data_IF_080102970205
#
_entry.id   IF_080102970205
#
_cell.length_a   1.000
_cell.length_b   1.000
_cell.length_c   1.000
_cell.angle_alpha   90.00
_cell.angle_beta   90.00
_cell.angle_gamma   90.00
#
_symmetry.space_group_name_H-M   'P 1'
#
loop_
_entity.id
_entity.type
_entity.pdbx_description
1 polymer ?
#
# COMPACT_ATOMS: atom_id res chain seq x y z
N UNK A 1 1.83 28.92 -11.18
CA UNK A 1 2.96 28.02 -11.32
C UNK A 1 2.65 27.12 -10.61
N UNK A 2 1.81 26.39 -9.80
CA UNK A 2 1.77 24.98 -9.09
C UNK A 2 0.29 24.48 -10.01
N UNK A 3 -0.37 24.80 -10.74
CA UNK A 3 -1.37 24.23 -11.90
C UNK A 3 -0.52 23.79 -12.75
N UNK A 4 0.76 24.08 -13.46
CA UNK A 4 1.24 23.16 -14.36
C UNK A 4 1.99 22.59 -14.38
N UNK A 5 2.57 22.79 -12.93
CA UNK A 5 3.24 21.05 -12.20
C UNK A 5 1.93 19.90 -11.84
N UNK A 6 0.75 20.42 -11.69
CA UNK A 6 -0.62 19.27 -10.88
C UNK A 6 -0.74 18.86 -12.71
N UNK A 7 -0.97 19.29 -13.55
CA UNK A 7 -0.98 18.98 -14.82
C UNK A 7 -0.05 18.22 -15.60
N UNK A 8 1.41 18.47 -15.27
CA UNK A 8 2.25 17.78 -15.69
C UNK A 8 2.62 16.46 -14.99
N UNK A 9 2.01 16.24 -13.19
CA UNK A 9 1.77 14.82 -12.78
C UNK A 9 0.79 14.03 -13.48
N UNK A 10 -0.25 14.91 -13.50
CA UNK A 10 -1.31 13.79 -14.01
C UNK A 10 -1.69 13.32 -14.95
N UNK A 11 -1.06 13.71 -16.10
CA UNK A 11 -0.49 13.60 -17.61
C UNK A 11 0.84 12.33 -17.14
N UNK A 12 1.68 12.07 -16.44
CA UNK A 12 2.99 11.13 -16.05
C UNK A 12 2.27 10.21 -15.51
N UNK A 13 0.73 10.46 -14.17
CA UNK A 13 0.40 9.55 -13.76
C UNK A 13 -0.86 8.41 -14.91
N UNK A 14 -0.88 9.33 -15.77
CA UNK A 14 -1.80 8.75 -17.02
C UNK A 14 -0.88 7.56 -17.78
N UNK A 15 0.52 8.57 -18.55
CA UNK A 15 1.21 7.85 -18.73
C UNK A 15 1.96 6.92 -18.84
N UNK A 16 2.00 6.97 -16.77
CA UNK A 16 2.48 5.19 -16.67
C UNK A 16 1.34 4.21 -16.47
N UNK A 17 0.43 4.87 -16.32
CA UNK A 17 -0.87 3.83 -16.12
C UNK A 17 -1.08 2.98 -17.49
N UNK A 18 -1.02 3.71 -18.59
CA UNK A 18 -1.03 3.27 -20.15
C UNK A 18 0.12 2.47 -19.85
N UNK A 19 1.51 2.24 -19.92
CA UNK A 19 2.41 1.22 -19.73
C UNK A 19 2.11 0.56 -18.87
N UNK A 20 1.98 0.30 -18.06
CA UNK A 20 1.34 -0.78 -17.38
C UNK A 20 0.29 -1.25 -17.00
N UNK A 21 -0.52 -0.95 -18.42
CA UNK A 21 -1.98 -1.35 -18.96
C UNK A 21 -3.08 -1.25 -17.62
N UNK A 22 -2.81 -0.37 -16.82
CA UNK A 22 -3.42 -0.50 -15.55
C UNK A 22 -3.29 -1.55 -14.27
N UNK A 23 -2.14 -1.63 -14.11
CA UNK A 23 -1.93 -2.47 -13.14
C UNK A 23 -0.64 -2.14 -12.44
N UNK A 24 -0.90 -2.76 -10.81
CA UNK A 24 0.45 -2.12 -10.30
C UNK A 24 0.81 -3.49 -9.85
N UNK A 25 2.18 -3.52 -9.89
CA UNK A 25 2.69 -4.97 -9.47
C UNK A 25 3.78 -4.84 -8.52
N UNK A 26 3.77 -5.24 -7.67
CA UNK A 26 5.12 -4.79 -6.28
C UNK A 26 5.74 -6.02 -5.86
N UNK A 27 6.70 -6.46 -5.59
CA UNK A 27 7.07 -7.61 -4.90
C UNK A 27 8.10 -6.95 -3.89
N UNK A 28 7.75 -7.42 -2.43
CA UNK A 28 8.35 -6.59 -1.02
C UNK A 28 8.92 -7.88 -0.88
N UNK A 29 10.77 -8.02 -0.68
CA UNK A 29 11.42 -9.05 -0.31
C UNK A 29 12.22 -8.53 1.17
N UNK A 30 12.55 -7.62 1.03
CA UNK A 30 13.53 -6.66 1.64
C UNK A 30 12.94 -6.23 2.60
N UNK A 31 13.34 -6.11 4.11
CA UNK A 31 13.06 -5.53 5.05
C UNK A 31 12.35 -6.52 6.31
N UNK A 32 11.50 -6.09 7.00
CA UNK A 32 10.78 -7.14 7.94
C UNK A 32 9.06 -6.80 8.20
N UNK A 33 8.64 -7.55 8.68
CA UNK A 33 6.93 -7.04 9.66
C UNK A 33 7.35 -7.35 10.83
N UNK A 34 7.51 -6.09 11.59
CA UNK A 34 7.80 -5.83 12.92
C UNK A 34 5.85 -5.84 13.50
N UNK A 35 5.70 -6.53 15.01
CA UNK A 35 5.20 -6.28 15.58
C UNK A 35 4.50 -4.84 16.13
N UNK A 36 3.56 -4.26 15.54
CA UNK A 36 3.06 -2.93 16.13
C UNK A 36 2.53 -3.31 17.71
N UNK A 37 1.47 -4.27 17.62
CA UNK A 37 0.68 -4.96 18.68
C UNK A 37 0.34 -5.76 18.85
N UNK A 38 -0.13 -6.87 19.80
CA UNK A 38 -0.39 -8.60 19.94
C UNK A 38 -0.84 -8.68 18.55
N UNK A 39 -1.63 -8.58 17.80
CA UNK A 39 -2.68 -9.01 17.16
C UNK A 39 -1.69 -8.15 15.64
N UNK A 40 -1.67 -6.90 15.41
CA UNK A 40 -0.97 -6.22 14.33
C UNK A 40 0.80 -5.95 13.64
N UNK A 41 1.05 -6.18 12.95
CA UNK A 41 2.00 -6.51 12.00
C UNK A 41 2.28 -5.85 11.29
N UNK A 42 3.26 -4.84 10.86
CA UNK A 42 3.37 -3.58 10.05
C UNK A 42 4.73 -4.05 9.28
N UNK A 43 4.68 -3.36 8.00
CA UNK A 43 5.72 -3.06 6.74
C UNK A 43 5.87 -1.84 6.65
N UNK A 44 7.05 -1.20 7.00
CA UNK A 44 7.53 0.25 6.34
C UNK A 44 8.86 0.44 5.37
N UNK A 45 8.45 1.29 4.29
CA UNK A 45 9.79 1.70 4.09
C UNK A 45 9.18 2.97 3.40
N UNK A 46 10.16 3.84 2.69
CA UNK A 46 9.92 5.07 1.92
C UNK A 46 8.85 4.87 0.95
N UNK A 47 7.42 5.71 1.29
CA UNK A 47 6.41 5.61 0.31
C UNK A 47 5.48 4.49 0.77
N UNK A 48 6.08 3.18 1.32
CA UNK A 48 4.84 2.20 1.14
C UNK A 48 4.51 1.51 2.61
N UNK A 49 3.91 1.44 2.94
CA UNK A 49 3.29 1.02 4.44
C UNK A 49 1.81 -0.07 4.33
N UNK A 50 1.99 -1.19 5.00
CA UNK A 50 1.30 -1.97 4.86
C UNK A 50 0.97 -3.04 6.40
N UNK A 51 -0.15 -2.87 6.63
CA UNK A 51 -0.58 -3.53 8.02
C UNK A 51 -1.15 -4.84 7.96
N UNK A 52 -0.99 -5.52 8.68
CA UNK A 52 -1.69 -7.17 8.66
C UNK A 52 -1.96 -7.34 9.96
N UNK A 53 -3.23 -7.78 9.94
CA UNK A 53 -3.64 -8.05 11.42
C UNK A 53 -4.39 -9.45 11.37
N UNK A 54 -4.18 -9.77 12.65
CA UNK A 54 -4.58 -11.09 13.16
C UNK A 54 -5.85 -11.11 14.60
N UNK A 55 -7.03 -12.25 14.04
CA UNK A 55 -7.89 -12.29 15.21
C UNK A 55 -7.07 -12.12 16.40
N UNK A 56 -5.84 -13.25 16.81
CA UNK A 56 -5.73 -13.29 18.24
C UNK A 56 -3.85 -13.19 17.97
N UNK A 57 -3.42 -12.68 19.46
CA UNK A 57 -1.39 -12.72 19.31
C UNK A 57 -1.39 -14.25 18.83
N UNK A 58 0.06 -13.76 17.91
CA UNK A 58 0.70 -15.00 17.34
C UNK A 58 1.54 -15.31 18.68
N UNK A 59 1.94 -16.38 18.29
CA UNK A 59 2.96 -16.87 19.33
C UNK A 59 3.87 -17.74 19.26
N UNK A 60 5.40 -16.89 19.52
CA UNK A 60 6.49 -17.73 18.21
C UNK A 60 7.09 -18.53 17.96
N UNK A 61 6.48 -19.75 19.54
CA UNK A 61 7.01 -21.42 19.00
C UNK A 61 5.78 -21.83 18.73
N UNK A 62 4.60 -21.45 18.19
CA UNK A 62 3.92 -22.16 17.99
C UNK A 62 3.01 -21.91 16.55
N UNK A 63 3.67 -20.54 16.41
CA UNK A 63 3.02 -20.20 14.83
C UNK A 63 3.30 -21.20 13.80
N UNK A 64 2.29 -20.96 12.74
CA UNK A 64 2.50 -21.99 11.44
C UNK A 64 2.10 -21.24 10.59
N UNK A 65 1.79 -22.07 9.39
CA UNK A 65 0.75 -21.50 7.74
C UNK A 65 -0.46 -21.73 8.42
N UNK A 66 -1.06 -22.98 9.20
CA UNK A 66 -2.75 -23.07 9.40
C UNK A 66 -3.09 -21.83 10.43
N UNK A 67 -2.15 -21.65 11.62
CA UNK A 67 -2.48 -20.97 12.28
C UNK A 67 -2.74 -19.65 11.97
N UNK A 68 -1.52 -18.92 10.94
CA UNK A 68 -1.69 -17.47 10.58
C UNK A 68 -3.19 -17.62 9.37
N UNK A 69 -3.66 -18.52 8.71
CA UNK A 69 -4.36 -18.53 7.39
C UNK A 69 -5.58 -18.21 8.31
N UNK A 70 -5.65 -19.37 9.35
CA UNK A 70 -6.96 -19.45 10.36
C UNK A 70 -7.27 -17.91 11.15
N UNK A 71 -6.34 -17.63 11.60
CA UNK A 71 -6.14 -16.55 12.48
C UNK A 71 -6.05 -14.76 11.56
N UNK A 72 -5.83 -15.38 10.21
CA UNK A 72 -5.65 -13.83 9.25
C UNK A 72 -7.47 -13.19 9.77
N UNK A 73 -6.85 -11.75 9.67
CA UNK A 73 -7.92 -10.96 10.16
C UNK A 73 -8.30 -9.45 8.75
N UNK A 74 -7.36 -9.08 8.58
CA UNK A 74 -7.22 -8.20 7.29
C UNK A 74 -5.44 -7.78 6.95
N UNK A 75 -5.62 -7.24 5.83
CA UNK A 75 -4.50 -6.24 5.21
C UNK A 75 -5.19 -4.59 5.30
N UNK A 76 -3.89 -3.54 5.36
CA UNK A 76 -4.25 -2.53 5.07
C UNK A 76 -2.99 -1.93 4.33
N UNK A 77 -3.67 -1.30 3.36
CA UNK A 77 -2.36 -0.23 2.62
C UNK A 77 -2.48 0.73 2.50
N UNK A 78 -1.77 1.42 3.61
CA UNK A 78 -1.94 2.91 3.94
C UNK A 78 -1.14 4.14 2.74
N UNK A 79 0.23 3.37 2.39
CA UNK A 79 0.60 3.87 1.49
C UNK A 79 1.91 2.98 0.77
N UNK A 80 1.73 3.37 -0.80
CA UNK A 80 2.03 1.97 -1.69
C UNK A 80 3.03 2.60 -2.54
N UNK A 81 3.98 2.64 -2.96
CA UNK A 81 4.80 3.59 -3.76
C UNK A 81 4.62 2.53 -5.38
N UNK A 82 4.60 3.70 -6.33
CA UNK A 82 4.36 3.54 -7.63
C UNK A 82 5.72 3.53 -8.15
N UNK A 83 6.44 2.25 -8.57
CA UNK A 83 7.75 1.85 -8.98
C UNK A 83 7.94 2.67 -10.36
N UNK A 84 8.70 3.03 -10.95
CA UNK A 84 9.02 3.92 -12.14
C UNK A 84 8.40 5.14 -12.45
N UNK A 85 7.58 5.57 -11.91
CA UNK A 85 6.44 6.96 -11.91
C UNK A 85 7.63 8.19 -11.12
N UNK A 86 7.99 9.12 -11.46
CA UNK A 86 8.66 10.09 -11.33
C UNK A 86 7.88 11.18 -10.61
N UNK A 87 8.08 11.16 -9.59
CA UNK A 87 6.83 11.99 -8.94
C UNK A 87 8.19 13.35 -8.26
N UNK A 88 7.48 14.38 -8.85
CA UNK A 88 8.27 15.63 -8.21
C UNK A 88 8.70 15.71 -5.97
N UNK A 89 9.41 16.14 -5.92
CA UNK A 89 9.93 15.82 -4.26
C UNK A 89 8.69 16.52 -3.30
N UNK A 90 8.13 17.32 -3.99
CA UNK A 90 7.30 17.99 -2.70
C UNK A 90 6.07 17.53 -2.87
N UNK A 91 5.59 16.48 -3.47
CA UNK A 91 4.92 15.43 -3.76
C UNK A 91 4.15 14.29 -3.37
N UNK A 92 3.64 13.88 -2.67
CA UNK A 92 3.02 12.45 -2.20
C UNK A 92 2.12 12.10 -3.15
N UNK A 93 2.44 10.53 -3.80
CA UNK A 93 1.48 10.00 -5.07
C UNK A 93 1.20 8.33 -4.38
N UNK A 94 -0.11 7.97 -4.47
CA UNK A 94 -0.08 6.75 -4.31
C UNK A 94 -1.70 6.16 -4.63
N UNK A 95 -1.62 5.10 -4.87
CA UNK A 95 -2.94 4.31 -5.51
C UNK A 95 -3.92 4.65 -4.31
N UNK A 96 -5.25 4.49 -4.76
CA UNK A 96 -6.35 4.51 -3.89
C UNK A 96 -7.23 2.87 -3.62
N UNK A 97 -7.25 3.05 -2.13
CA UNK A 97 -8.28 1.35 -2.31
C UNK A 97 -9.45 1.70 -1.71
N UNK A 98 -10.90 1.14 -2.57
CA UNK A 98 -12.09 1.70 -1.84
C UNK A 98 -12.29 0.96 -0.33
N UNK A 99 -11.34 0.57 0.51
CA UNK A 99 -11.93 0.53 1.70
C UNK A 99 -10.67 0.58 2.60
N UNK A 100 -10.24 0.92 3.50
CA UNK A 100 -9.13 1.17 4.32
C UNK A 100 -8.14 -0.23 4.76
N UNK A 101 -8.95 -1.05 5.01
CA UNK A 101 -8.97 -2.81 5.50
C UNK A 101 -9.59 -3.87 4.47
N UNK A 102 -8.99 -5.00 4.49
CA UNK A 102 -9.90 -5.77 3.21
C UNK A 102 -8.78 -7.16 3.83
N UNK A 103 -9.58 -8.31 3.86
CA UNK A 103 -9.53 -9.68 3.66
C UNK A 103 -9.71 -10.38 2.17
N UNK A 104 -10.22 -9.81 1.56
CA UNK A 104 -10.86 -10.23 0.15
C UNK A 104 -9.62 -10.38 -0.66
N UNK A 105 -8.78 -11.30 -1.36
CA UNK A 105 -8.08 -11.15 -2.44
C UNK A 105 -6.82 -11.24 -1.70
N UNK A 106 -6.31 -11.99 -0.38
CA UNK A 106 -5.30 -12.01 0.52
C UNK A 106 -4.69 -13.57 0.71
N UNK A 107 -3.88 -13.83 0.18
CA UNK A 107 -3.67 -15.79 0.77
C UNK A 107 -2.14 -15.58 0.88
N UNK A 108 -2.40 -16.48 1.92
CA UNK A 108 -1.02 -16.82 2.64
C UNK A 108 -0.47 -17.80 1.83
N UNK A 109 0.45 -18.12 1.40
CA UNK A 109 0.98 -19.05 0.48
C UNK A 109 1.55 -19.86 1.59
N UNK A 110 2.42 -19.01 2.63
CA UNK A 110 3.97 -20.45 3.20
C UNK A 110 4.29 -19.39 4.74
N UNK A 111 4.84 -19.95 5.13
CA UNK A 111 5.89 -19.49 6.48
C UNK A 111 6.69 -20.97 6.81
N UNK A 112 7.80 -20.44 6.70
CA UNK A 112 8.93 -21.23 6.82
C UNK A 112 9.78 -20.01 7.58
N UNK A 113 10.70 -20.44 8.77
CA UNK A 113 11.94 -20.28 9.14
C UNK A 113 11.56 -18.36 9.70
N UNK A 114 10.57 -18.45 10.26
CA UNK A 114 9.85 -16.98 10.90
C UNK A 114 9.84 -15.60 9.17
N UNK A 115 9.54 -16.73 8.05
CA UNK A 115 9.11 -15.91 6.81
C UNK A 115 8.14 -15.86 6.68
N UNK A 116 7.28 -14.89 6.11
CA UNK A 116 5.74 -14.89 5.62
C UNK A 116 5.52 -14.41 4.00
N UNK A 117 4.89 -15.54 3.40
CA UNK A 117 4.95 -15.64 1.89
C UNK A 117 3.51 -14.92 1.82
N UNK A 118 2.86 -13.80 1.36
CA UNK A 118 1.27 -13.35 0.68
C UNK A 118 1.46 -13.43 -0.34
N UNK A 119 0.32 -13.14 -0.51
CA UNK A 119 -0.12 -12.66 -2.15
C UNK A 119 -1.41 -11.70 -2.09
N UNK A 120 -1.58 -10.71 -2.15
CA UNK A 120 -2.54 -9.47 -2.06
C UNK A 120 -3.13 -8.96 -3.50
N UNK A 121 -4.54 -9.12 -3.74
CA UNK A 121 -5.06 -8.84 -5.19
C UNK A 121 -5.83 -8.45 -4.64
N UNK A 122 -5.78 -6.69 -5.16
CA UNK A 122 -6.93 -5.65 -4.92
C UNK A 122 -7.20 -4.54 -6.52
N UNK A 123 -8.54 -4.20 -6.07
CA UNK A 123 -8.39 -3.40 -7.06
C UNK A 123 -8.49 -1.60 -6.37
N UNK A 124 -7.55 -0.92 -6.74
CA UNK A 124 -7.43 0.56 -6.77
C UNK A 124 -8.25 1.23 -7.55
N UNK A 125 -9.10 2.35 -7.25
CA UNK A 125 -10.04 2.71 -8.47
C UNK A 125 -9.35 4.21 -8.74
N UNK A 126 -8.41 5.21 -8.06
CA UNK A 126 -7.70 5.70 -8.27
C UNK A 126 -5.94 6.11 -8.20
N UNK A 127 -5.36 7.28 -8.37
CA UNK A 127 -4.29 6.96 -8.06
C UNK A 127 -4.37 8.73 -7.25
N UNK A 128 -3.87 8.86 -6.42
CA UNK A 128 -3.80 10.13 -5.68
C UNK A 128 -2.82 10.71 -5.83
N UNK A 129 -2.88 11.97 -6.25
CA UNK A 129 -1.34 12.79 -5.78
C UNK A 129 -1.90 14.32 -4.43
N UNK A 130 -0.88 14.39 -3.55
CA UNK A 130 -1.32 15.71 -3.16
C UNK A 130 0.34 16.24 -2.85
N UNK A 131 0.44 18.30 -3.20
CA UNK A 131 1.45 18.51 -2.71
C UNK A 131 1.84 18.58 -0.92
N UNK A 132 2.83 18.35 -0.70
CA UNK A 132 2.96 17.62 0.67
C UNK A 132 2.91 19.85 1.27
N UNK A 133 3.23 20.11 2.75
CA UNK A 133 2.49 20.74 3.19
C UNK A 133 1.33 22.25 3.08
N UNK A 134 1.13 21.54 2.29
CA UNK A 134 -0.11 22.07 1.40
C UNK A 134 -1.31 21.42 2.42
N UNK A 135 -1.98 21.48 3.60
CA UNK A 135 -3.37 21.16 3.94
C UNK A 135 -4.15 22.15 3.82
N UNK A 136 -5.38 22.00 3.39
CA UNK A 136 -6.68 22.57 3.13
C UNK A 136 -6.55 23.16 4.52
N UNK A 137 -6.81 24.60 4.72
CA UNK A 137 -8.01 24.82 6.04
C UNK A 137 -9.16 23.85 5.69
N UNK A 138 -9.39 23.39 7.41
CA UNK A 138 -10.80 22.84 7.82
C UNK A 138 -11.93 23.52 6.83
N UNK A 139 -12.85 22.72 6.82
CA UNK A 139 -13.90 22.95 5.76
C UNK A 139 -13.50 24.08 4.37
N UNK A 140 -12.34 24.72 3.97
CA UNK A 140 -12.19 25.18 3.03
C UNK A 140 -11.38 24.22 1.19
N UNK A 141 -12.38 24.62 0.54
CA UNK A 141 -11.89 23.89 -0.78
C UNK A 141 -10.17 23.94 -0.65
N UNK A 142 -9.37 22.86 -1.17
CA UNK A 142 -8.28 22.45 -1.58
C UNK A 142 -7.82 24.07 -2.79
N UNK A 143 -6.48 24.32 -2.13
CA UNK A 143 -6.07 25.52 -3.37
C UNK A 143 -5.87 24.34 -4.51
N UNK A 144 -6.23 25.54 -6.10
CA UNK A 144 -5.95 24.57 -7.50
C UNK A 144 -4.41 24.49 -7.31
N UNK A 145 -4.33 23.09 -8.37
CA UNK A 145 -2.77 22.63 -8.75
C UNK A 145 -2.38 22.61 -7.28
N UNK A 146 -2.63 21.92 -6.03
CA UNK A 146 -2.33 21.29 -5.39
C UNK A 146 -2.26 19.85 -5.05
N UNK A 147 -3.58 19.32 -5.96
CA UNK A 147 -4.17 18.06 -5.80
C UNK A 147 -4.13 17.29 -7.49
N UNK A 148 -4.09 16.09 -7.55
CA UNK A 148 -4.68 15.57 -8.70
C UNK A 148 -5.11 14.15 -8.64
N UNK A 149 -6.04 13.39 -8.84
CA UNK A 149 -6.78 12.33 -8.90
C UNK A 149 -7.14 11.83 -10.62
N UNK A 150 -6.29 10.26 -10.69
CA UNK A 150 -6.49 9.83 -11.83
C UNK A 150 -7.31 8.54 -11.49
N UNK A 151 -9.09 8.68 -12.31
CA UNK A 151 -9.03 8.03 -11.39
C UNK A 151 -9.49 6.29 -12.80
N UNK A 152 -9.52 5.47 -12.17
CA UNK A 152 -9.54 4.11 -13.45
C UNK A 152 -9.49 2.76 -12.54
N UNK A 153 -10.19 1.57 -12.96
CA UNK A 153 -10.01 0.87 -12.51
C UNK A 153 -8.44 0.42 -12.58
N UNK A 154 -7.62 0.07 -11.19
CA UNK A 154 -6.54 -0.16 -11.67
C UNK A 154 -6.11 -1.86 -10.94
N UNK A 155 -5.66 -2.62 -11.04
CA UNK A 155 -5.70 -3.84 -11.09
C UNK A 155 -4.08 -4.28 -10.34
N UNK A 156 -4.52 -4.25 -8.59
CA UNK A 156 -3.16 -4.13 -8.10
C UNK A 156 -2.81 -5.70 -7.64
N UNK A 157 -1.26 -5.91 -7.94
CA UNK A 157 -0.44 -7.50 -6.79
C UNK A 157 0.20 -7.14 -6.41
N UNK A 158 0.49 -7.55 -5.03
CA UNK A 158 1.50 -7.37 -4.45
C UNK A 158 2.35 -8.20 -3.81
N UNK A 159 3.24 -9.06 -3.58
CA UNK A 159 3.71 -9.89 -3.14
C UNK A 159 4.56 -9.46 -2.26
N UNK A 160 4.22 -10.20 -1.38
CA UNK A 160 5.55 -9.85 0.30
C UNK A 160 6.13 -11.25 0.27
N UNK A 161 6.97 -10.89 0.49
CA UNK A 161 8.09 -12.37 1.29
C UNK A 161 9.31 -11.54 2.42
N UNK A 162 8.33 -11.64 3.61
CA UNK A 162 8.77 -11.10 4.71
C UNK A 162 9.21 -11.50 5.88
N UNK A 163 10.49 -11.35 6.72
CA UNK A 163 10.82 -12.36 8.26
C UNK A 163 9.58 -11.62 9.05
N UNK A 164 8.95 -11.85 9.52
CA UNK A 164 7.79 -11.62 10.51
C UNK A 164 8.64 -11.69 12.44
N UNK A 165 9.05 -10.51 12.91
CA UNK A 165 9.26 -11.02 13.96
C UNK A 165 8.19 -10.98 15.08
N UNK A 166 7.98 -11.68 15.98
CA UNK A 166 7.06 -11.88 16.84
C UNK A 166 8.02 -11.78 18.68
N UNK A 167 7.27 -11.19 19.05
CA UNK A 167 8.06 -10.60 20.67
C UNK A 167 7.20 -12.01 21.51
#
# INVERSE_FOLDING_TARGET
MSSTVAHDLENKIVDWLNEHENKIELEISEGSLHQLTPTIYTYSSPGTSISIGFKNPLQQDTVNLEELQRNFNYVALDKLSLFGLDIPSNWEVYPQTPVSSFDEGVHISAYENGRLRMIISICFFAIYGRQMQKHPIMDKAADEGTYVQVRRDIKGIIKLDLPMVIE
#
